data_IF_814757491418
#
_entry.id   IF_814757491418
#
_cell.length_a   1.000
_cell.length_b   1.000
_cell.length_c   1.000
_cell.angle_alpha   90.00
_cell.angle_beta   90.00
_cell.angle_gamma   90.00
#
_symmetry.space_group_name_H-M   'P 1'
#
loop_
_entity.id
_entity.type
_entity.pdbx_description
1 polymer ?
#
# COMPACT_ATOMS: atom_id res chain seq x y z
N UNK A 1 -10.17 -35.20 1.39
CA UNK A 1 -10.45 -33.92 1.10
C UNK A 1 -11.08 -33.14 2.57
N UNK A 2 -10.73 -32.07 2.99
CA UNK A 2 -11.38 -31.39 3.92
C UNK A 2 -12.70 -30.96 3.26
N UNK A 3 -13.57 -30.84 3.55
CA UNK A 3 -15.00 -30.56 3.47
C UNK A 3 -15.50 -28.70 4.05
N UNK A 4 -16.07 -28.15 3.82
CA UNK A 4 -16.65 -26.82 4.06
C UNK A 4 -17.48 -26.96 5.67
N UNK A 5 -17.70 -28.46 5.81
CA UNK A 5 -18.13 -28.59 7.06
C UNK A 5 -17.08 -28.79 8.37
N UNK A 6 -15.93 -29.61 7.89
CA UNK A 6 -15.12 -29.28 8.99
C UNK A 6 -14.00 -28.56 9.13
N UNK A 7 -14.42 -27.58 8.19
CA UNK A 7 -13.32 -26.25 7.73
C UNK A 7 -13.22 -25.75 9.44
N UNK A 8 -11.83 -24.86 9.79
CA UNK A 8 -11.29 -24.20 10.63
C UNK A 8 -10.30 -23.53 10.15
N UNK A 9 -10.31 -22.35 10.23
CA UNK A 9 -8.97 -20.84 9.61
C UNK A 9 -8.02 -20.80 10.64
N UNK A 10 -7.21 -20.60 10.04
CA UNK A 10 -5.72 -19.75 10.88
C UNK A 10 -6.00 -18.66 10.04
N UNK A 11 -5.78 -17.12 10.21
CA UNK A 11 -5.61 -16.09 9.80
C UNK A 11 -4.09 -15.78 10.10
N UNK A 12 -2.96 -15.77 9.54
CA UNK A 12 -1.49 -15.43 10.12
C UNK A 12 -1.04 -14.03 9.64
N UNK A 13 -0.96 -13.12 10.47
CA UNK A 13 -1.06 -11.87 10.59
C UNK A 13 -1.90 -11.10 10.32
N UNK A 14 -2.73 -9.87 11.76
CA UNK A 14 -3.62 -9.59 11.79
C UNK A 14 -3.29 -8.07 11.19
N UNK A 15 -2.94 -7.38 10.33
CA UNK A 15 -2.91 -5.91 9.85
C UNK A 15 -4.04 -5.51 9.33
N UNK A 16 -4.09 -4.65 8.04
CA UNK A 16 -4.69 -4.17 7.25
C UNK A 16 -5.53 -5.44 6.17
N UNK A 17 -4.76 -6.62 6.26
CA UNK A 17 -5.30 -7.58 5.13
C UNK A 17 -6.12 -8.74 6.21
N UNK A 18 -5.70 -8.73 6.84
CA UNK A 18 -5.68 -9.97 7.53
C UNK A 18 -6.32 -9.90 8.74
N UNK A 19 -6.49 -8.98 9.22
CA UNK A 19 -8.39 -8.73 10.44
C UNK A 19 -9.31 -8.40 9.49
N UNK A 20 -9.55 -7.80 8.60
CA UNK A 20 -10.58 -7.41 8.12
C UNK A 20 -11.40 -8.90 7.13
N UNK A 21 -10.61 -10.09 6.69
CA UNK A 21 -10.68 -10.99 6.22
C UNK A 21 -11.32 -12.06 7.52
N UNK A 22 -10.44 -12.39 8.30
CA UNK A 22 -10.46 -12.77 9.33
C UNK A 22 -11.67 -12.39 10.23
N UNK A 23 -12.14 -11.35 9.98
CA UNK A 23 -13.85 -10.89 11.03
C UNK A 23 -15.20 -11.71 9.85
N UNK A 24 -14.49 -11.17 8.76
CA UNK A 24 -15.82 -11.50 7.93
C UNK A 24 -15.67 -13.27 7.63
N UNK A 25 -14.80 -13.96 7.92
CA UNK A 25 -15.03 -15.87 7.96
C UNK A 25 -15.57 -16.16 9.39
N UNK A 26 -15.13 -15.20 10.36
CA UNK A 26 -15.63 -15.32 11.56
C UNK A 26 -16.70 -15.24 11.87
N UNK A 27 -17.93 -14.07 11.22
CA UNK A 27 -18.68 -14.54 11.00
C UNK A 27 -19.99 -15.46 10.69
N UNK A 28 -18.99 -17.02 9.78
CA UNK A 28 -19.22 -17.71 9.31
C UNK A 28 -18.99 -18.95 9.97
N UNK A 29 -17.80 -19.07 10.23
CA UNK A 29 -16.73 -20.29 10.29
C UNK A 29 -15.41 -20.27 11.41
N UNK A 30 -15.45 -21.27 12.08
CA UNK A 30 -14.63 -20.80 13.61
C UNK A 30 -13.11 -20.50 12.74
N UNK A 31 -12.54 -19.53 13.31
CA UNK A 31 -11.40 -18.58 12.77
C UNK A 31 -10.60 -18.47 13.97
N UNK A 32 -9.10 -18.94 14.56
CA UNK A 32 -7.77 -17.90 14.87
C UNK A 32 -7.45 -17.40 13.93
N UNK A 33 -7.27 -16.34 14.60
CA UNK A 33 -6.56 -14.92 13.93
C UNK A 33 -5.16 -15.20 14.79
N UNK A 34 -3.79 -15.36 14.41
CA UNK A 34 -2.99 -15.13 15.15
C UNK A 34 -1.76 -14.23 14.58
N UNK A 35 -1.46 -13.81 15.06
CA UNK A 35 -0.08 -12.67 15.20
C UNK A 35 1.03 -12.79 16.21
N UNK A 36 1.92 -12.84 15.72
CA UNK A 36 3.42 -12.53 16.68
C UNK A 36 3.37 -11.49 17.29
N UNK A 37 3.14 -10.50 17.42
CA UNK A 37 2.94 -9.56 18.58
C UNK A 37 1.83 -9.27 19.19
N UNK A 38 1.74 -9.71 20.58
CA UNK A 38 1.06 -9.91 21.99
C UNK A 38 0.29 -8.98 21.85
N UNK A 39 1.07 -7.51 22.02
CA UNK A 39 0.04 -6.47 21.68
C UNK A 39 -0.94 -6.12 21.07
N UNK A 40 -0.78 -6.97 19.60
CA UNK A 40 -1.77 -6.62 18.65
C UNK A 40 -3.17 -7.21 18.92
N UNK A 41 -2.75 -8.36 19.74
CA UNK A 41 -3.87 -9.66 20.22
C UNK A 41 -4.74 -9.44 21.52
N UNK A 42 -4.04 -8.61 22.22
CA UNK A 42 -4.38 -7.82 23.49
C UNK A 42 -5.52 -6.54 23.00
N UNK A 43 -4.92 -6.13 22.26
CA UNK A 43 -5.75 -4.44 21.75
C UNK A 43 -6.97 -5.38 20.87
N UNK A 44 -7.05 -6.20 19.78
CA UNK A 44 -8.29 -6.88 19.48
C UNK A 44 -9.38 -7.67 20.32
N UNK A 45 -8.36 -8.26 21.45
CA UNK A 45 -9.18 -8.93 22.26
C UNK A 45 -10.05 -7.87 23.15
N UNK A 46 -9.51 -6.37 23.61
CA UNK A 46 -10.15 -5.64 24.07
C UNK A 46 -11.61 -4.75 23.00
N UNK A 47 -11.03 -5.22 21.81
CA UNK A 47 -12.14 -5.05 20.96
C UNK A 47 -11.71 -3.42 20.14
N UNK A 48 -10.34 -3.34 20.16
CA UNK A 48 -10.20 -2.37 19.16
C UNK A 48 -8.87 -2.76 18.52
N UNK A 49 -9.13 -1.58 17.07
CA UNK A 49 -7.93 -2.02 16.00
C UNK A 49 -7.62 -0.79 15.78
N UNK A 50 -6.38 -0.54 15.45
CA UNK A 50 -5.46 0.57 15.48
C UNK A 50 -5.27 1.31 14.41
N UNK A 51 -5.72 -0.07 13.17
CA UNK A 51 -5.83 -0.14 12.10
C UNK A 51 -6.87 0.93 10.98
N UNK A 52 -7.59 0.97 11.75
CA UNK A 52 -9.21 1.84 11.52
C UNK A 52 -10.02 0.86 10.07
N UNK A 53 -9.40 -0.25 10.29
CA UNK A 53 -10.08 -0.89 9.08
C UNK A 53 -11.55 -1.63 9.40
N UNK A 54 -11.43 -2.12 10.63
CA UNK A 54 -12.59 -3.03 10.88
C UNK A 54 -13.14 -1.94 12.59
N UNK A 55 -14.43 -1.63 12.50
CA UNK A 55 -15.10 -1.20 13.58
C UNK A 55 -15.32 -1.95 15.13
N UNK A 56 -15.58 -1.46 16.09
CA UNK A 56 -15.70 -2.55 17.39
C UNK A 56 -17.23 -2.89 17.26
N UNK A 57 -18.00 -3.10 16.79
CA UNK A 57 -19.08 -3.45 15.96
C UNK A 57 -19.56 -4.79 15.07
N UNK A 58 -18.41 -4.16 13.84
CA UNK A 58 -17.90 -5.83 13.25
C UNK A 58 -16.98 -6.58 14.26
N UNK A 59 -15.70 -6.53 14.70
CA UNK A 59 -15.12 -7.34 15.91
C UNK A 59 -16.06 -8.21 16.32
N UNK A 60 -17.25 -7.41 17.27
CA UNK A 60 -18.49 -8.60 17.67
C UNK A 60 -19.16 -9.52 17.15
N UNK A 61 -19.18 -8.89 16.15
CA UNK A 61 -20.00 -9.41 15.06
C UNK A 61 -19.38 -11.38 14.65
N UNK A 62 -18.26 -11.13 14.42
CA UNK A 62 -17.29 -12.11 14.28
C UNK A 62 -17.53 -13.26 15.43
N UNK A 63 -18.12 -13.88 15.90
CA UNK A 63 -19.04 -14.53 17.04
C UNK A 63 -17.71 -15.60 17.09
N UNK A 64 -17.26 -16.34 15.98
CA UNK A 64 -16.45 -17.14 15.66
C UNK A 64 -15.10 -17.17 15.73
N UNK A 65 -14.57 -15.98 15.90
CA UNK A 65 -13.07 -15.61 15.70
C UNK A 65 -12.40 -15.53 17.18
N UNK A 66 -11.44 -16.12 17.23
CA UNK A 66 -10.50 -16.06 18.60
C UNK A 66 -9.33 -15.70 18.07
N UNK A 67 -8.28 -15.08 18.89
CA UNK A 67 -6.89 -14.19 18.54
C UNK A 67 -6.28 -14.83 19.65
N UNK A 68 -4.81 -15.38 18.91
CA UNK A 68 -3.72 -15.77 20.02
C UNK A 68 -2.65 -15.53 19.21
N UNK A 69 -1.45 -15.10 19.99
CA UNK A 69 -0.31 -15.36 19.57
C UNK A 69 0.70 -16.41 19.85
N UNK A 70 0.18 -17.71 20.24
CA UNK A 70 0.42 -18.88 20.82
C UNK A 70 0.03 -20.15 19.72
N UNK A 71 1.59 -20.50 19.27
CA UNK A 71 1.13 -21.45 17.84
C UNK A 71 0.41 -22.13 18.28
N UNK A 72 0.67 -22.90 19.47
CA UNK A 72 -0.23 -24.39 19.58
C UNK A 72 -1.60 -24.27 19.48
N UNK A 73 -2.59 -22.89 19.69
CA UNK A 73 -3.88 -23.05 19.14
C UNK A 73 -4.09 -23.30 17.88
N UNK A 74 -3.07 -23.09 16.71
CA UNK A 74 -3.62 -23.18 15.42
C UNK A 74 -3.24 -24.73 15.49
N UNK A 75 -3.13 -25.51 15.91
CA UNK A 75 -3.37 -27.00 15.79
C UNK A 75 -4.48 -27.78 15.54
N UNK A 76 -5.45 -26.88 15.63
CA UNK A 76 -6.74 -27.18 15.38
C UNK A 76 -7.34 -26.98 14.15
N UNK A 77 -6.74 -25.95 13.32
CA UNK A 77 -7.26 -25.65 12.28
C UNK A 77 -6.53 -26.52 11.03
N UNK A 78 -7.24 -25.97 9.88
CA UNK A 78 -6.77 -26.98 8.79
C UNK A 78 -6.83 -26.08 7.33
N UNK A 79 -7.17 -25.48 7.16
CA UNK A 79 -6.50 -23.94 6.47
C UNK A 79 -6.36 -22.80 6.83
N UNK A 80 -5.41 -22.78 6.31
CA UNK A 80 -4.54 -21.34 6.87
C UNK A 80 -4.09 -20.28 5.30
N UNK A 81 -4.44 -18.98 6.12
CA UNK A 81 -4.35 -17.93 5.37
C UNK A 81 -3.48 -17.47 5.59
N UNK A 82 -2.25 -17.02 4.93
CA UNK A 82 -1.24 -16.10 5.19
C UNK A 82 -1.10 -14.60 4.82
N UNK A 83 -1.35 -13.51 5.97
CA UNK A 83 -1.43 -12.28 5.09
C UNK A 83 -0.07 -11.42 5.55
N UNK A 84 0.95 -11.75 5.74
CA UNK A 84 2.06 -10.99 6.75
C UNK A 84 2.48 -10.14 5.34
N UNK A 85 3.44 -8.95 5.99
CA UNK A 85 3.62 -8.13 4.85
C UNK A 85 4.74 -8.30 4.09
N UNK A 86 4.94 -7.80 2.60
CA UNK A 86 6.07 -8.17 2.30
C UNK A 86 6.77 -6.92 1.74
N UNK A 87 7.72 -6.35 2.48
CA UNK A 87 8.40 -5.33 2.18
C UNK A 87 9.50 -5.47 1.25
N UNK A 88 10.38 -4.67 0.29
CA UNK A 88 11.43 -4.54 0.04
C UNK A 88 12.90 -3.80 1.02
N UNK A 89 13.41 -4.41 0.50
CA UNK A 89 14.77 -3.76 1.12
C UNK A 89 15.37 -2.76 1.05
N UNK A 90 16.56 -2.10 1.40
CA UNK A 90 17.41 -0.68 0.95
C UNK A 90 17.85 -1.17 -0.22
N UNK A 91 18.18 -1.94 -1.16
CA UNK A 91 18.55 -1.61 -2.53
C UNK A 91 17.01 -2.34 -3.12
N UNK A 92 16.08 -1.73 -2.86
CA UNK A 92 14.65 -2.51 -3.78
C UNK A 92 14.14 -4.12 -4.09
N UNK A 93 14.94 -4.65 -3.44
CA UNK A 93 14.58 -6.30 -3.42
C UNK A 93 13.75 -6.75 -2.70
N UNK A 94 13.14 -7.80 -3.13
CA UNK A 94 11.70 -8.19 -2.26
C UNK A 94 12.34 -8.86 -0.88
N UNK A 95 11.56 -8.57 0.06
CA UNK A 95 12.29 -8.69 1.34
C UNK A 95 10.82 -10.17 1.76
N UNK A 96 10.94 -11.72 1.62
CA UNK A 96 10.82 -12.35 1.67
C UNK A 96 10.59 -13.22 2.81
N UNK A 97 11.54 -12.27 4.03
CA UNK A 97 11.43 -13.32 5.69
C UNK A 97 10.49 -13.22 6.21
N UNK A 98 9.15 -12.34 6.11
CA UNK A 98 8.05 -12.82 6.90
C UNK A 98 7.45 -13.48 6.57
N UNK A 99 7.46 -14.18 5.29
CA UNK A 99 6.67 -15.66 4.29
C UNK A 99 7.44 -16.66 4.60
N UNK A 100 9.33 -16.42 5.18
CA UNK A 100 9.64 -17.86 5.30
C UNK A 100 9.16 -17.77 6.69
N UNK A 101 9.78 -17.32 7.49
CA UNK A 101 8.75 -17.17 9.41
C UNK A 101 7.17 -17.69 9.42
N UNK A 102 6.37 -17.02 8.25
CA UNK A 102 4.96 -17.74 8.62
C UNK A 102 5.14 -18.72 8.24
N UNK A 103 5.54 -19.37 6.91
CA UNK A 103 5.71 -20.51 6.43
C UNK A 103 6.22 -21.62 7.31
N UNK A 104 7.19 -21.16 8.07
CA UNK A 104 8.34 -21.90 9.39
C UNK A 104 7.12 -22.43 10.88
N UNK A 105 6.53 -21.39 10.91
CA UNK A 105 5.55 -21.21 11.97
C UNK A 105 4.19 -22.60 11.75
N UNK A 106 3.76 -21.97 10.52
CA UNK A 106 2.56 -23.25 10.12
C UNK A 106 3.30 -24.60 9.79
N UNK A 107 4.86 -24.77 9.32
CA UNK A 107 5.19 -26.23 9.19
C UNK A 107 5.28 -26.84 10.25
N UNK A 108 5.45 -26.43 11.30
CA UNK A 108 5.15 -26.98 12.55
C UNK A 108 3.87 -27.51 13.33
N UNK A 109 2.69 -26.99 12.39
CA UNK A 109 1.45 -27.46 13.52
C UNK A 109 0.67 -28.33 12.24
N UNK A 110 1.44 -27.94 10.85
CA UNK A 110 0.89 -28.76 9.47
C UNK A 110 0.18 -29.55 9.35
N UNK A 111 -0.61 -30.44 9.33
CA UNK A 111 -1.28 -32.14 9.40
C UNK A 111 -1.55 -32.61 7.67
N UNK A 112 -1.50 -33.60 7.29
CA UNK A 112 -2.36 -34.42 6.35
C UNK A 112 -3.38 -33.90 6.11
N UNK A 113 -4.02 -33.20 4.63
CA UNK A 113 -5.07 -32.74 4.51
C UNK A 113 -5.15 -31.10 4.46
N UNK A 114 -4.26 -30.66 5.30
CA UNK A 114 -4.22 -29.01 5.03
C UNK A 114 -4.16 -28.34 3.96
N UNK A 115 -4.30 -27.20 4.18
CA UNK A 115 -4.55 -26.54 2.90
C UNK A 115 -3.68 -24.88 3.26
N UNK A 116 -2.65 -24.19 2.56
CA UNK A 116 -2.24 -22.95 2.87
C UNK A 116 -2.28 -22.68 1.71
N UNK A 117 -3.00 -21.32 1.48
CA UNK A 117 -3.32 -20.14 0.96
C UNK A 117 -2.66 -19.23 1.56
N UNK A 118 -1.75 -18.77 0.53
CA UNK A 118 -0.87 -17.13 0.92
C UNK A 118 -1.62 -15.79 -0.02
N UNK A 119 -1.96 -14.62 0.29
CA UNK A 119 -2.69 -13.67 0.56
C UNK A 119 -1.28 -12.29 0.23
N UNK A 120 -0.46 -12.42 0.68
CA UNK A 120 0.76 -11.78 0.57
C UNK A 120 1.19 -11.34 -1.08
N UNK A 121 1.69 -10.02 -1.07
CA UNK A 121 1.81 -9.68 -2.73
C UNK A 121 3.46 -10.40 -3.02
N UNK A 122 3.20 -11.00 -3.92
CA UNK A 122 4.45 -11.68 -4.11
C UNK A 122 4.77 -11.77 -6.15
N UNK A 123 5.83 -11.80 -6.07
CA UNK A 123 6.70 -12.16 -7.73
C UNK A 123 5.95 -13.86 -8.51
N UNK A 124 5.40 -13.77 -9.54
CA UNK A 124 5.05 -15.33 -9.94
C UNK A 124 6.13 -16.25 -9.47
N UNK A 125 5.28 -17.05 -9.24
CA UNK A 125 6.01 -18.53 -8.58
C UNK A 125 6.96 -18.25 -7.10
N UNK A 126 6.86 -17.45 -6.59
CA UNK A 126 7.55 -16.80 -5.10
C UNK A 126 6.52 -18.52 -4.26
N UNK A 127 5.55 -18.60 -3.90
CA UNK A 127 4.74 -19.29 -3.42
C UNK A 127 5.31 -20.63 -3.70
N UNK A 128 5.03 -21.28 -4.53
CA UNK A 128 6.27 -22.55 -5.11
C UNK A 128 7.08 -22.97 -4.94
N UNK A 129 7.84 -21.59 -5.20
CA UNK A 129 9.67 -21.64 -5.15
C UNK A 129 10.08 -21.20 -3.57
N UNK A 130 9.80 -20.57 -2.62
CA UNK A 130 9.92 -20.16 -1.81
C UNK A 130 9.56 -20.75 -0.59
N UNK A 131 7.95 -20.41 -0.68
CA UNK A 131 7.29 -21.07 0.55
C UNK A 131 7.06 -22.69 1.04
N UNK A 132 6.83 -23.33 -0.20
CA UNK A 132 6.52 -24.57 -0.21
C UNK A 132 7.51 -25.34 0.05
N UNK A 133 8.57 -25.18 -0.32
CA UNK A 133 9.95 -25.56 0.21
C UNK A 133 10.26 -25.54 1.92
N UNK A 134 9.93 -24.45 1.83
CA UNK A 134 9.66 -24.17 4.25
C UNK A 134 8.94 -25.24 4.83
N UNK A 135 7.54 -24.96 3.68
CA UNK A 135 6.35 -26.33 4.43
C UNK A 135 7.12 -27.51 4.38
N UNK A 136 7.72 -27.87 3.50
CA UNK A 136 7.97 -29.45 3.52
C UNK A 136 9.02 -29.88 4.31
N UNK A 137 10.21 -28.86 4.27
CA UNK A 137 11.27 -29.39 5.05
C UNK A 137 10.88 -29.19 6.75
N UNK A 138 10.10 -28.21 7.47
CA UNK A 138 9.68 -28.27 8.34
C UNK A 138 8.88 -28.68 9.39
N UNK A 139 7.86 -29.58 8.16
CA UNK A 139 6.65 -30.29 8.94
C UNK A 139 7.48 -31.95 8.14
N UNK A 140 7.86 -31.96 7.60
CA UNK A 140 8.40 -33.40 6.60
C UNK A 140 7.23 -33.97 6.25
N UNK A 141 5.95 -32.92 5.70
CA UNK A 141 4.97 -33.32 4.61
C UNK A 141 5.23 -33.17 2.90
N UNK A 142 4.97 -33.97 2.26
CA UNK A 142 5.32 -33.71 0.49
C UNK A 142 3.83 -32.41 0.31
N UNK A 143 4.58 -31.59 -0.52
CA UNK A 143 3.21 -31.06 -1.12
C UNK A 143 2.78 -31.75 -2.23
N UNK A 144 1.39 -31.72 -2.43
CA UNK A 144 0.29 -32.06 -3.22
C UNK A 144 0.30 -33.55 -3.03
N UNK A 145 0.64 -34.33 -1.84
CA UNK A 145 0.22 -35.24 -1.39
C UNK A 145 -0.10 -35.28 -0.07
N UNK A 146 0.46 -34.86 0.94
CA UNK A 146 0.01 -34.70 2.36
C UNK A 146 -0.75 -33.40 2.80
N UNK A 147 -0.18 -32.39 2.27
CA UNK A 147 -0.80 -31.29 1.92
C UNK A 147 -1.04 -30.43 0.66
N UNK A 148 -1.23 -29.39 0.78
CA UNK A 148 -1.79 -28.51 0.02
C UNK A 148 -1.63 -26.80 -0.04
N UNK A 149 -1.68 -26.43 -1.34
CA UNK A 149 -1.52 -24.40 -1.35
C UNK A 149 -1.94 -24.14 -2.38
N UNK A 150 -2.47 -22.78 -2.06
CA UNK A 150 -3.51 -21.65 -2.74
C UNK A 150 -2.67 -20.12 -2.85
N UNK A 151 -2.90 -19.87 -3.35
CA UNK A 151 -2.99 -18.40 -3.94
C UNK A 151 -4.32 -17.40 -4.18
N UNK A 152 -4.59 -16.16 -2.94
CA UNK A 152 -5.53 -15.75 -2.96
C UNK A 152 -5.52 -14.22 -3.08
N UNK A 153 -4.87 -13.24 -4.14
CA UNK A 153 -4.39 -11.99 -3.66
C UNK A 153 -5.52 -11.21 -3.35
N UNK A 154 -4.83 -10.27 -2.11
CA UNK A 154 -5.88 -9.15 -1.32
C UNK A 154 -5.67 -8.51 -2.47
N UNK A 155 -6.62 -7.36 -2.61
CA UNK A 155 -7.10 -6.12 -3.47
C UNK A 155 -7.74 -5.13 -3.03
N UNK A 156 -7.97 -5.50 -1.65
CA UNK A 156 -8.58 -4.14 -0.50
C UNK A 156 -7.35 -2.63 -0.70
N UNK A 157 -8.01 -1.46 -0.87
CA UNK A 157 -7.51 -0.56 -0.82
C UNK A 157 -7.26 0.46 0.55
N UNK A 158 -6.24 0.58 1.45
CA UNK A 158 -6.27 0.49 2.81
C UNK A 158 -7.19 1.74 2.95
N UNK A 159 -7.98 2.09 3.90
CA UNK A 159 -9.31 3.35 4.36
C UNK A 159 -10.52 3.16 3.36
N UNK A 160 -10.37 2.85 1.95
CA UNK A 160 -11.33 2.66 0.95
C UNK A 160 -12.68 1.99 1.90
N UNK A 161 -13.69 2.51 2.47
CA UNK A 161 -14.74 2.34 2.89
C UNK A 161 -16.45 1.63 1.98
N UNK A 162 -15.82 1.87 0.41
CA UNK A 162 -16.67 1.35 -0.77
C UNK A 162 -16.36 0.21 -0.85
N UNK A 163 -15.26 -0.20 -1.17
CA UNK A 163 -14.63 -1.80 -1.78
C UNK A 163 -14.19 -2.19 -0.55
N UNK A 164 -14.95 -3.10 -0.30
CA UNK A 164 -14.16 -3.72 1.05
C UNK A 164 -14.09 -5.20 0.57
N UNK A 165 -13.56 -6.26 1.65
CA UNK A 165 -13.31 -7.70 1.31
C UNK A 165 -14.37 -8.32 0.44
N UNK A 166 -15.82 -7.93 0.98
CA UNK A 166 -17.22 -8.74 0.73
C UNK A 166 -17.35 -8.41 -0.75
N UNK A 167 -17.19 -7.15 -1.17
CA UNK A 167 -17.74 -6.36 -2.17
C UNK A 167 -16.74 -6.50 -3.65
N UNK A 168 -14.98 -6.97 -2.95
CA UNK A 168 -14.62 -6.76 -4.40
C UNK A 168 -14.19 -8.51 -4.68
N UNK A 169 -14.13 -8.34 -6.42
CA UNK A 169 -14.40 -9.72 -6.76
C UNK A 169 -13.10 -10.10 -6.68
N UNK A 170 -12.72 -11.55 -5.95
CA UNK A 170 -11.60 -12.03 -5.34
C UNK A 170 -11.12 -12.87 -6.31
N UNK A 171 -9.65 -12.78 -6.81
CA UNK A 171 -8.85 -14.53 -7.52
C UNK A 171 -8.35 -15.57 -6.13
N UNK A 172 -8.93 -16.46 -6.73
CA UNK A 172 -8.65 -17.46 -5.96
C UNK A 172 -7.43 -18.49 -7.15
N UNK A 173 -6.68 -19.65 -6.46
CA UNK A 173 -6.47 -20.46 -7.28
C UNK A 173 -6.01 -21.75 -6.71
N UNK A 174 -5.45 -22.72 -6.57
CA UNK A 174 -4.75 -24.17 -6.09
C UNK A 174 -3.60 -24.85 -6.61
N UNK A 175 -3.19 -25.68 -5.87
CA UNK A 175 -2.03 -26.51 -6.73
C UNK A 175 -2.43 -27.24 -7.34
N UNK A 176 -3.76 -28.07 -6.95
CA UNK A 176 -4.47 -29.01 -7.67
C UNK A 176 -5.99 -28.57 -8.16
N UNK A 177 -6.27 -29.00 -9.33
CA UNK A 177 -8.03 -28.41 -9.67
C UNK A 177 -8.61 -28.52 -8.50
N UNK A 178 -8.91 -29.98 -7.64
CA UNK A 178 -9.62 -29.99 -6.37
C UNK A 178 -9.48 -29.09 -5.08
N UNK A 179 -7.80 -28.89 -5.23
CA UNK A 179 -7.78 -27.85 -4.34
C UNK A 179 -8.14 -26.55 -4.58
N UNK A 180 -7.86 -26.11 -6.35
CA UNK A 180 -8.61 -24.75 -6.36
C UNK A 180 -10.09 -24.78 -6.05
N UNK A 181 -10.66 -25.47 -6.66
CA UNK A 181 -12.45 -25.84 -6.07
C UNK A 181 -12.53 -25.35 -4.63
N UNK A 182 -11.77 -26.05 -3.88
CA UNK A 182 -12.05 -26.06 -2.56
C UNK A 182 -11.76 -24.66 -1.85
N UNK A 183 -10.68 -23.90 -2.47
CA UNK A 183 -10.32 -22.71 -2.01
C UNK A 183 -11.40 -21.87 -2.42
N UNK A 184 -11.41 -21.47 -3.82
CA UNK A 184 -12.92 -21.22 -4.17
C UNK A 184 -14.22 -20.98 -3.88
N UNK A 185 -14.51 -22.42 -2.67
CA UNK A 185 -15.79 -22.67 -2.01
C UNK A 185 -15.32 -21.63 -0.80
N UNK A 186 -14.10 -22.04 -0.37
CA UNK A 186 -14.09 -21.80 1.18
C UNK A 186 -13.99 -19.67 0.64
N UNK A 187 -13.62 -19.17 -0.17
CA UNK A 187 -13.65 -17.29 -0.36
C UNK A 187 -15.23 -16.98 -0.67
N UNK A 188 -15.80 -18.06 -1.48
CA UNK A 188 -17.19 -17.62 -1.53
C UNK A 188 -18.11 -17.73 -0.60
N UNK A 189 -17.94 -18.22 0.73
CA UNK A 189 -18.32 -18.03 2.18
C UNK A 189 -18.75 -16.42 2.21
N UNK A 190 -18.13 -15.60 2.35
CA UNK A 190 -17.41 -14.40 2.41
C UNK A 190 -17.55 -13.36 1.58
N UNK A 191 -17.12 -13.90 0.18
CA UNK A 191 -17.40 -12.52 -1.39
C UNK A 191 -18.89 -13.00 -1.78
N UNK A 192 -19.14 -11.85 -1.71
CA UNK A 192 -20.62 -11.67 -2.22
C UNK A 192 -20.50 -11.43 -3.78
N UNK A 193 -20.21 -10.55 -4.24
CA UNK A 193 -19.59 -10.32 -5.54
C UNK A 193 -18.67 -11.65 -6.21
N UNK A 194 -18.53 -12.82 -5.65
CA UNK A 194 -18.10 -13.80 -6.36
C UNK A 194 -16.71 -13.99 -6.81
N UNK A 195 -16.10 -14.70 -7.13
CA UNK A 195 -14.55 -15.28 -7.27
C UNK A 195 -13.96 -15.67 -8.59
N UNK A 196 -12.93 -15.18 -8.93
CA UNK A 196 -12.33 -15.48 -10.61
C UNK A 196 -11.28 -16.72 -10.02
N UNK A 197 -11.70 -18.10 -10.99
CA UNK A 197 -10.43 -18.95 -10.17
C UNK A 197 -9.36 -19.16 -11.73
N UNK A 198 -8.46 -18.55 -11.21
CA UNK A 198 -7.27 -18.57 -12.11
C UNK A 198 -7.04 -20.05 -11.84
N UNK A 199 -6.06 -20.15 -13.47
CA UNK A 199 -5.63 -21.48 -13.95
C UNK A 199 -4.26 -21.80 -13.09
N UNK A 200 -3.86 -21.23 -12.37
CA UNK A 200 -3.15 -21.84 -11.31
C UNK A 200 -1.87 -20.54 -10.23
N UNK A 201 -1.59 -21.10 -9.54
CA UNK A 201 -1.06 -20.05 -8.28
C UNK A 201 -0.10 -18.93 -9.52
N UNK A 202 0.67 -19.32 -10.12
CA UNK A 202 1.38 -18.26 -10.99
C UNK A 202 0.60 -17.36 -11.21
N UNK A 203 -0.39 -17.78 -12.10
CA UNK A 203 -1.46 -16.95 -12.56
C UNK A 203 -1.67 -15.84 -11.78
N UNK A 204 -2.47 -16.20 -10.77
CA UNK A 204 -2.88 -15.47 -9.41
C UNK A 204 -1.81 -14.30 -8.95
N UNK A 205 -1.13 -15.06 -8.80
CA UNK A 205 0.06 -13.78 -8.25
C UNK A 205 0.68 -13.08 -9.47
N UNK A 206 0.81 -13.71 -10.51
CA UNK A 206 1.12 -12.46 -11.75
C UNK A 206 0.02 -11.46 -11.88
N UNK A 207 -1.25 -11.63 -11.66
CA UNK A 207 -2.53 -10.82 -12.16
C UNK A 207 -2.16 -9.86 -10.84
N UNK A 208 -2.10 -10.04 -9.69
CA UNK A 208 -2.11 -8.89 -8.57
C UNK A 208 -0.96 -8.38 -8.71
N UNK A 209 0.30 -8.48 -8.97
CA UNK A 209 1.90 -7.97 -9.03
C UNK A 209 1.48 -6.56 -10.33
N UNK A 210 0.60 -7.37 -11.64
CA UNK A 210 0.38 -6.67 -12.95
C UNK A 210 -0.81 -5.23 -12.02
N UNK A 211 -1.98 -5.09 -11.52
CA UNK A 211 -2.19 -4.29 -11.35
C UNK A 211 -2.05 -3.11 -10.63
N UNK A 212 -1.11 -3.15 -9.59
CA UNK A 212 -0.44 -2.30 -9.26
C UNK A 212 1.06 -2.06 -10.24
N UNK A 213 2.07 -2.58 -11.17
CA UNK A 213 2.63 -2.00 -11.72
C UNK A 213 2.24 -1.28 -13.03
N UNK A 214 0.89 -1.81 -13.57
CA UNK A 214 0.40 -1.06 -14.39
C UNK A 214 -0.26 0.10 -14.32
N UNK A 215 -0.49 0.31 -13.11
CA UNK A 215 -0.89 1.65 -12.33
C UNK A 215 0.52 2.66 -12.11
N UNK A 216 1.61 2.12 -11.79
CA UNK A 216 2.80 2.61 -11.61
C UNK A 216 3.13 3.23 -13.11
N UNK A 217 3.33 2.56 -13.81
CA UNK A 217 3.67 2.90 -14.99
C UNK A 217 2.85 3.88 -15.77
N UNK A 218 1.10 3.68 -15.60
CA UNK A 218 0.43 4.88 -16.34
C UNK A 218 1.26 6.09 -15.51
N UNK A 219 0.92 5.83 -14.29
CA UNK A 219 1.50 7.22 -13.42
C UNK A 219 2.81 7.91 -14.06
N UNK A 220 3.69 6.79 -14.09
CA UNK A 220 5.17 7.57 -14.71
C UNK A 220 4.91 8.39 -16.20
N UNK A 221 4.72 7.72 -16.96
CA UNK A 221 3.67 8.54 -18.25
C UNK A 221 3.44 9.87 -17.70
N UNK A 222 2.19 10.26 -17.39
CA UNK A 222 1.43 11.49 -16.76
C UNK A 222 2.93 12.09 -16.23
N UNK A 223 3.65 11.83 -15.28
CA UNK A 223 4.51 12.36 -14.71
C UNK A 223 5.41 12.94 -15.49
N UNK A 224 5.69 11.97 -16.76
CA UNK A 224 6.53 12.63 -17.63
C UNK A 224 6.26 13.54 -18.85
N UNK A 225 4.78 13.34 -19.05
CA UNK A 225 4.06 14.77 -19.82
C UNK A 225 4.09 16.34 -18.69
N UNK A 226 3.95 15.66 -17.34
CA UNK A 226 4.32 16.96 -16.64
C UNK A 226 5.05 17.63 -16.85
N UNK A 227 6.19 16.91 -16.80
CA UNK A 227 7.21 16.98 -17.00
C UNK A 227 7.94 18.37 -18.33
N UNK A 228 7.07 17.59 -19.70
CA UNK A 228 7.34 18.04 -21.01
C UNK A 228 6.29 19.08 -21.08
N UNK A 229 4.79 18.96 -20.54
CA UNK A 229 4.38 20.34 -20.56
C UNK A 229 4.86 21.86 -19.43
N UNK A 230 5.09 21.47 -18.65
CA UNK A 230 6.02 22.41 -18.13
C UNK A 230 7.07 23.35 -18.42
N UNK A 231 8.19 22.42 -18.93
CA UNK A 231 9.05 23.16 -20.24
C UNK A 231 8.09 23.73 -21.54
N UNK A 232 7.57 23.50 -21.65
CA UNK A 232 6.09 24.19 -23.02
C UNK A 232 5.48 25.20 -22.22
N UNK A 233 5.45 25.14 -20.80
CA UNK A 233 4.43 26.67 -20.58
C UNK A 233 3.02 26.60 -21.01
N UNK A 234 2.75 24.95 -20.91
CA UNK A 234 1.52 24.36 -20.71
C UNK A 234 1.39 23.90 -19.51
N UNK A 235 -0.17 24.17 -19.13
CA UNK A 235 -0.72 23.85 -18.07
C UNK A 235 -0.91 22.27 -17.80
N UNK A 236 -0.37 21.04 -17.07
CA UNK A 236 -0.95 19.52 -17.52
C UNK A 236 -2.49 19.21 -17.50
N UNK A 237 -2.91 19.62 -16.44
CA UNK A 237 -4.19 19.97 -16.03
C UNK A 237 -5.75 19.83 -16.99
N UNK A 238 -5.24 20.92 -17.48
CA UNK A 238 -5.99 21.40 -19.10
C UNK A 238 -5.95 20.80 -20.00
N UNK A 239 -4.84 19.89 -20.29
CA UNK A 239 -4.39 18.84 -21.32
C UNK A 239 -4.82 17.68 -20.60
N UNK A 240 -4.87 17.30 -19.75
CA UNK A 240 -5.52 16.10 -19.17
C UNK A 240 -7.01 15.62 -19.09
N UNK A 241 -7.51 17.28 -19.21
CA UNK A 241 -9.07 17.57 -19.36
C UNK A 241 -9.40 17.06 -20.63
N UNK A 242 -8.98 17.43 -21.34
CA UNK A 242 -8.76 17.78 -22.53
C UNK A 242 -9.03 16.56 -23.20
N UNK A 243 -7.85 15.51 -23.17
CA UNK A 243 -7.79 14.77 -23.45
C UNK A 243 -8.97 13.01 -22.56
N UNK A 244 -9.25 13.66 -21.29
CA UNK A 244 -10.25 13.02 -20.72
C UNK A 244 -11.47 13.07 -21.48
N UNK A 245 -11.83 13.84 -22.18
CA UNK A 245 -12.91 14.25 -22.54
C UNK A 245 -13.05 12.36 -23.87
N UNK A 246 -12.19 12.61 -24.15
CA UNK A 246 -11.93 10.69 -25.28
C UNK A 246 -12.59 9.84 -24.20
N UNK A 247 -13.61 8.64 -24.39
CA UNK A 247 -13.87 7.62 -23.86
C UNK A 247 -13.19 7.08 -23.19
N UNK A 248 -12.22 6.66 -23.29
CA UNK A 248 -10.84 5.84 -23.45
C UNK A 248 -9.52 5.75 -23.02
N UNK A 249 -9.59 7.43 -22.71
CA UNK A 249 -8.38 7.96 -22.08
C UNK A 249 -8.61 7.27 -20.75
N UNK A 250 -7.29 6.97 -19.65
CA UNK A 250 -7.55 6.81 -18.47
C UNK A 250 -7.10 7.91 -17.62
N UNK A 251 -7.85 8.25 -15.98
CA UNK A 251 -8.28 9.24 -16.05
C UNK A 251 -6.93 9.11 -14.61
N UNK A 252 -5.77 9.24 -15.40
CA UNK A 252 -4.33 9.14 -14.34
C UNK A 252 -4.22 10.45 -14.17
N UNK A 253 -3.93 11.42 -13.12
CA UNK A 253 -2.87 12.76 -12.85
C UNK A 253 -1.81 12.37 -12.08
N UNK A 254 -0.57 13.29 -12.94
CA UNK A 254 0.85 13.46 -11.99
C UNK A 254 0.44 13.05 -10.31
N UNK A 255 1.66 12.94 -10.01
CA UNK A 255 1.79 12.62 -8.54
C UNK A 255 3.24 11.83 -8.07
N UNK A 256 3.17 11.81 -6.68
CA UNK A 256 4.60 11.24 -6.04
C UNK A 256 3.71 9.63 -5.74
N UNK A 257 4.34 8.74 -5.92
CA UNK A 257 3.74 6.98 -6.09
C UNK A 257 4.71 6.49 -4.72
N UNK A 258 3.88 7.10 -3.75
CA UNK A 258 4.52 6.13 -2.69
C UNK A 258 3.21 5.06 -1.90
N UNK A 259 3.43 5.08 -0.75
CA UNK A 259 2.55 3.73 0.03
C UNK A 259 3.39 2.54 -0.14
N UNK A 260 2.83 1.19 0.01
CA UNK A 260 3.44 -0.59 0.37
C UNK A 260 2.79 -1.16 -1.07
N UNK A 261 2.05 -0.54 -1.97
CA UNK A 261 1.62 -1.09 -2.80
C UNK A 261 1.92 -0.37 -4.53
N UNK A 262 1.45 0.72 -4.44
CA UNK A 262 1.87 1.16 -5.96
C UNK A 262 3.54 1.43 -6.27
N UNK A 263 4.16 1.62 -4.96
CA UNK A 263 5.70 2.17 -5.38
C UNK A 263 6.43 0.44 -5.10
N UNK A 264 5.93 -0.63 -4.62
CA UNK A 264 6.78 -1.56 -4.55
C UNK A 264 6.44 -2.62 -5.03
N UNK A 265 5.25 -3.23 -4.89
CA UNK A 265 4.99 -4.15 -6.15
C UNK A 265 5.77 -4.02 -7.42
N UNK A 266 5.92 -3.11 -8.08
CA UNK A 266 6.65 -3.15 -9.38
C UNK A 266 8.48 -3.67 -9.35
N UNK A 267 8.80 -4.12 -7.91
CA UNK A 267 10.22 -4.47 -7.72
C UNK A 267 10.33 -5.84 -7.73
N UNK A 268 8.70 -6.35 -6.94
CA UNK A 268 8.82 -8.03 -7.31
C UNK A 268 8.84 -8.44 -8.48
N UNK A 269 7.92 -7.63 -9.82
CA UNK A 269 7.97 -8.35 -11.17
C UNK A 269 9.31 -7.77 -11.82
N UNK A 270 10.33 -6.77 -11.39
CA UNK A 270 11.36 -6.91 -11.98
C UNK A 270 12.68 -7.72 -11.74
N UNK A 271 12.36 -7.96 -10.42
CA UNK A 271 13.32 -8.98 -9.33
C UNK A 271 12.93 -10.47 -9.97
N UNK A 272 11.95 -10.45 -10.47
CA UNK A 272 11.85 -11.85 -11.18
C UNK A 272 12.17 -11.97 -12.35
N UNK A 273 11.67 -10.34 -13.31
CA UNK A 273 11.95 -10.88 -14.33
C UNK A 273 13.59 -10.97 -14.41
N UNK A 274 14.36 -10.14 -13.78
CA UNK A 274 15.99 -10.38 -14.17
C UNK A 274 16.58 -11.40 -13.65
N UNK A 275 15.71 -12.03 -12.31
CA UNK A 275 16.14 -13.67 -12.30
C UNK A 275 16.39 -13.95 -13.27
N UNK A 276 15.39 -14.67 -14.33
CA UNK A 276 14.93 -15.28 -15.54
C UNK A 276 15.50 -14.61 -16.76
N UNK A 277 16.82 -13.71 -16.60
CA UNK A 277 17.53 -13.07 -17.89
C UNK A 277 16.71 -12.09 -18.81
N UNK A 278 15.61 -11.35 -17.86
CA UNK A 278 15.08 -10.81 -18.96
C UNK A 278 15.08 -9.18 -18.06
N UNK A 279 15.83 -8.07 -18.78
CA UNK A 279 15.79 -6.28 -18.23
C UNK A 279 14.72 -5.94 -19.11
N UNK A 280 13.66 -5.35 -17.57
CA UNK A 280 12.29 -4.95 -18.01
C UNK A 280 12.29 -3.41 -18.10
N UNK A 281 12.70 -2.84 -19.30
CA UNK A 281 12.99 -1.94 -19.79
C UNK A 281 11.58 -0.60 -19.37
N UNK A 282 10.30 -1.01 -20.07
CA UNK A 282 9.37 -0.02 -19.24
C UNK A 282 9.48 0.25 -17.78
N UNK A 283 9.16 -1.01 -17.33
CA UNK A 283 8.68 -1.02 -15.63
C UNK A 283 10.09 -0.23 -14.83
N UNK A 284 11.22 -0.83 -15.04
CA UNK A 284 12.10 0.16 -14.63
C UNK A 284 12.60 2.15 -14.86
N UNK A 285 11.57 1.63 -16.38
CA UNK A 285 12.38 3.32 -16.30
C UNK A 285 11.10 4.27 -16.09
N UNK A 286 9.53 3.98 -15.72
CA UNK A 286 8.70 4.02 -14.65
C UNK A 286 9.11 4.29 -13.49
N UNK A 287 9.30 3.60 -12.84
CA UNK A 287 10.08 3.63 -11.39
C UNK A 287 11.04 4.40 -11.41
N UNK A 288 12.08 4.82 -12.05
CA UNK A 288 13.51 6.13 -11.94
C UNK A 288 12.14 6.53 -12.10
N UNK A 289 11.68 7.58 -13.14
CA UNK A 289 11.06 8.41 -12.83
C UNK A 289 9.82 8.71 -12.00
N UNK A 290 9.03 7.94 -11.33
CA UNK A 290 8.39 8.02 -10.59
C UNK A 290 9.19 8.35 -9.33
N UNK A 291 10.31 7.55 -8.68
CA UNK A 291 11.29 7.61 -7.61
C UNK A 291 11.80 9.25 -7.71
N UNK A 292 11.91 9.89 -8.85
CA UNK A 292 12.85 11.20 -9.21
C UNK A 292 11.91 12.56 -8.81
N UNK A 293 10.51 12.01 -8.77
CA UNK A 293 9.58 13.34 -9.12
C UNK A 293 9.84 14.33 -7.67
N UNK A 294 10.33 13.70 -6.37
CA UNK A 294 10.61 14.53 -5.29
C UNK A 294 11.77 15.77 -5.48
N UNK A 295 12.27 15.33 -6.02
CA UNK A 295 13.51 15.89 -6.67
C UNK A 295 13.06 17.17 -7.88
N UNK A 296 12.39 16.60 -8.37
CA UNK A 296 11.88 17.59 -9.78
C UNK A 296 10.88 18.49 -8.95
N UNK A 297 10.30 18.23 -8.09
CA UNK A 297 9.06 19.34 -7.04
C UNK A 297 10.07 20.01 -6.63
N UNK A 298 11.08 19.76 -5.90
CA UNK A 298 11.81 20.88 -5.08
C UNK A 298 13.11 21.24 -6.35
N UNK A 299 13.34 21.29 -7.01
CA UNK A 299 13.93 22.28 -8.20
C UNK A 299 13.39 22.72 -9.08
N UNK A 300 12.22 22.29 -9.01
CA UNK A 300 10.91 23.74 -9.70
C UNK A 300 10.81 24.62 -8.84
N UNK A 301 10.23 24.52 -7.21
CA UNK A 301 10.18 25.39 -6.42
C UNK A 301 11.72 26.02 -5.90
N UNK A 302 12.44 25.80 -6.52
CA UNK A 302 14.03 26.96 -6.51
C UNK A 302 13.81 27.43 -7.22
N UNK A 303 13.96 27.28 -8.33
CA UNK A 303 13.36 28.09 -9.66
C UNK A 303 12.50 28.76 -9.57
N UNK A 304 11.82 28.96 -9.05
CA UNK A 304 10.47 29.74 -8.82
C UNK A 304 11.06 31.04 -7.66
N UNK A 305 11.38 30.69 -6.58
CA UNK A 305 11.97 30.89 -5.74
C UNK A 305 12.99 32.19 -5.89
N UNK A 306 13.45 31.88 -6.65
CA UNK A 306 15.39 32.34 -7.89
C UNK A 306 14.21 33.85 -8.43
N UNK A 307 13.27 33.42 -8.92
CA UNK A 307 13.03 34.19 -9.85
C UNK A 307 12.13 34.78 -9.64
N UNK A 308 11.24 34.93 -8.43
CA UNK A 308 10.69 36.15 -7.67
C UNK A 308 11.83 36.60 -6.63
N UNK A 309 13.11 36.52 -6.61
CA UNK A 309 14.44 36.92 -5.77
C UNK A 309 14.03 36.62 -4.01
N UNK A 310 13.36 35.53 -3.79
CA UNK A 310 13.41 35.07 -2.87
C UNK A 310 14.63 34.17 -2.17
N UNK A 311 15.09 34.24 -1.49
CA UNK A 311 16.62 33.56 -1.27
C UNK A 311 16.61 32.39 -0.79
N UNK A 312 16.62 31.40 -1.22
CA UNK A 312 16.96 29.94 -1.25
C UNK A 312 17.65 29.47 -0.17
N UNK A 313 18.84 29.61 -0.02
CA UNK A 313 19.54 29.07 1.33
C UNK A 313 19.52 29.89 2.87
N UNK A 314 18.71 28.92 3.94
CA UNK A 314 18.33 29.50 4.88
C UNK A 314 16.48 29.87 4.63
N UNK A 315 15.83 29.55 3.46
CA UNK A 315 14.53 29.81 3.41
C UNK A 315 13.61 28.71 4.52
N UNK A 316 12.41 28.88 4.63
CA UNK A 316 11.45 28.12 5.89
C UNK A 316 10.29 27.68 4.76
N UNK A 317 10.11 26.69 4.26
CA UNK A 317 9.43 26.00 3.34
C UNK A 317 8.43 24.88 4.14
N UNK A 318 6.93 25.37 4.57
CA UNK A 318 6.00 24.66 4.88
C UNK A 318 5.54 23.62 4.13
N UNK A 319 5.68 22.28 4.34
CA UNK A 319 4.79 20.96 3.70
C UNK A 319 3.39 20.52 4.40
N UNK A 320 2.38 20.77 3.42
CA UNK A 320 1.20 20.04 4.00
C UNK A 320 0.75 18.61 3.43
N UNK A 321 1.10 17.88 4.18
CA UNK A 321 0.76 16.49 4.11
C UNK A 321 2.24 15.51 4.64
N UNK A 322 1.75 14.32 5.18
CA UNK A 322 3.00 14.10 5.14
C UNK A 322 2.45 12.44 4.90
N UNK A 323 1.43 12.14 4.90
CA UNK A 323 0.34 10.78 4.63
C UNK A 323 0.87 10.38 3.47
N UNK A 324 0.88 9.55 3.09
CA UNK A 324 0.97 8.60 1.82
C UNK A 324 -0.29 8.69 0.59
N UNK A 325 -1.40 9.45 1.31
CA UNK A 325 -2.46 9.20 0.54
C UNK A 325 -3.64 10.42 1.34
N UNK A 326 -4.51 10.85 0.82
CA UNK A 326 -5.33 11.95 1.43
C UNK A 326 -6.29 11.25 2.39
N UNK A 327 -6.81 11.86 3.52
CA UNK A 327 -7.73 11.54 4.32
C UNK A 327 -7.55 9.92 5.37
N UNK A 328 -5.83 9.86 5.61
CA UNK A 328 -5.48 8.17 5.91
C UNK A 328 -4.69 8.85 6.98
N UNK A 329 -4.25 8.17 7.80
CA UNK A 329 -3.45 8.29 8.58
C UNK A 329 -2.14 7.59 8.66
N UNK A 330 -1.55 6.62 7.70
CA UNK A 330 -0.34 5.88 7.21
C UNK A 330 0.35 6.84 6.29
N UNK A 331 1.76 6.95 6.87
CA UNK A 331 2.96 7.27 6.76
C UNK A 331 4.36 6.56 5.70
N UNK A 332 3.91 5.05 5.88
CA UNK A 332 4.34 3.92 5.29
C UNK A 332 4.56 4.06 3.41
N UNK A 333 6.36 4.39 3.65
CA UNK A 333 6.61 4.83 2.10
C UNK A 333 6.07 6.24 1.72
N UNK A 334 5.73 6.83 2.45
CA UNK A 334 5.21 8.30 1.99
C UNK A 334 6.61 9.54 1.23
N UNK A 335 6.11 9.45 -0.43
CA UNK A 335 7.36 10.06 -1.50
C UNK A 335 7.32 11.57 -0.68
N UNK A 336 6.95 12.04 0.27
CA UNK A 336 6.69 13.62 0.53
C UNK A 336 8.08 13.41 1.15
N UNK A 337 8.70 12.36 2.07
CA UNK A 337 9.94 12.34 2.90
C UNK A 337 11.17 12.79 1.81
N UNK A 338 11.21 12.36 0.34
CA UNK A 338 12.21 12.51 -0.93
C UNK A 338 11.54 14.36 -0.89
N UNK A 339 11.11 15.00 -1.25
CA UNK A 339 10.58 16.35 -1.24
C UNK A 339 11.14 16.87 0.32
N UNK A 340 11.20 16.41 1.61
CA UNK A 340 11.77 17.18 2.63
C UNK A 340 13.18 16.72 2.46
N UNK A 341 13.82 15.29 2.38
CA UNK A 341 15.04 15.51 2.05
C UNK A 341 15.99 16.22 0.86
N UNK A 342 15.42 16.21 -0.05
CA UNK A 342 15.55 17.51 -1.19
C UNK A 342 15.63 18.46 -0.83
N UNK A 343 14.78 19.54 -0.08
CA UNK A 343 14.67 20.73 0.31
C UNK A 343 15.71 20.60 1.61
N UNK A 344 16.39 19.58 2.50
CA UNK A 344 17.67 19.67 3.36
C UNK A 344 18.72 19.77 2.39
N UNK A 345 19.08 19.24 1.24
CA UNK A 345 19.84 19.25 0.73
C UNK A 345 20.26 20.63 0.02
N UNK A 346 19.05 21.31 0.18
CA UNK A 346 19.45 22.81 -0.57
C UNK A 346 19.60 24.24 0.95
N UNK A 347 19.91 23.25 1.75
CA UNK A 347 19.82 24.28 3.13
C UNK A 347 18.86 24.97 3.42
N UNK A 348 17.28 24.43 3.20
CA UNK A 348 16.13 24.41 3.35
C UNK A 348 15.43 23.44 4.49
N UNK A 349 14.96 24.84 5.60
CA UNK A 349 14.07 24.31 6.51
C UNK A 349 13.00 23.86 6.12
N UNK A 350 12.51 22.72 6.65
CA UNK A 350 10.92 22.39 6.49
C UNK A 350 10.43 22.01 7.59
N UNK A 351 9.28 22.76 7.57
CA UNK A 351 8.51 22.24 8.25
C UNK A 351 7.21 21.59 8.09
N UNK A 352 6.40 20.20 8.60
CA UNK A 352 5.85 19.49 7.95
C UNK A 352 4.51 19.47 8.48
N UNK A 353 3.22 19.74 8.33
CA UNK A 353 2.07 19.55 8.86
C UNK A 353 0.99 18.36 8.01
N UNK A 354 0.66 17.76 9.06
CA UNK A 354 -0.55 16.69 8.42
C UNK A 354 -1.86 16.69 9.98
N UNK A 355 -2.88 16.83 9.39
CA UNK A 355 -3.88 16.04 10.90
C UNK A 355 -4.12 15.03 10.79
N UNK A 356 -3.68 13.96 9.66
CA UNK A 356 -4.01 12.82 10.04
C UNK A 356 -2.95 11.67 10.70
N UNK A 357 -1.66 12.75 11.17
CA UNK A 357 -0.25 11.75 10.93
C UNK A 357 -0.18 12.03 12.97
N UNK A 358 0.46 10.53 13.49
CA UNK A 358 0.76 10.98 14.22
C UNK A 358 2.07 11.36 14.80
N UNK A 359 2.50 12.12 15.68
CA UNK A 359 3.93 12.83 15.76
C UNK A 359 4.67 11.54 15.99
N UNK A 360 4.42 11.15 17.27
CA UNK A 360 5.53 9.89 17.46
C UNK A 360 5.72 8.94 16.52
N UNK A 361 5.11 8.53 15.65
CA UNK A 361 5.22 7.91 14.50
C UNK A 361 6.08 8.08 13.21
N UNK A 362 5.54 9.18 13.07
CA UNK A 362 6.32 10.51 12.01
C UNK A 362 7.94 10.23 12.14
N UNK A 363 8.17 10.75 13.98
CA UNK A 363 9.61 10.73 14.46
C UNK A 363 10.52 9.80 14.58
N UNK A 364 9.57 9.10 14.97
CA UNK A 364 10.22 7.20 14.52
C UNK A 364 10.43 6.47 13.35
N UNK A 365 9.73 7.19 12.64
CA UNK A 365 9.66 6.33 11.22
C UNK A 365 10.98 7.29 10.17
N UNK A 366 10.76 8.69 10.54
CA UNK A 366 11.44 9.76 9.39
C UNK A 366 12.05 10.59 10.27
N UNK A 367 12.14 10.70 11.69
CA UNK A 367 13.15 11.77 12.67
C UNK A 367 12.24 12.91 12.16
N UNK A 368 11.40 13.07 11.60
CA UNK A 368 10.20 14.23 11.36
C UNK A 368 9.04 14.93 12.85
N UNK A 369 9.43 16.08 13.33
CA UNK A 369 8.32 16.43 14.28
C UNK A 369 7.29 17.27 13.45
N UNK A 370 6.03 16.75 12.89
CA UNK A 370 4.98 17.33 12.37
C UNK A 370 4.54 18.78 13.54
N UNK A 371 4.77 20.17 12.60
CA UNK A 371 4.30 21.39 13.06
C UNK A 371 2.89 20.93 13.52
N UNK A 372 2.55 21.49 14.93
CA UNK A 372 1.01 21.23 15.68
C UNK A 372 -0.06 22.72 15.15
N UNK A 373 0.82 23.47 14.48
CA UNK A 373 -0.02 24.77 14.93
C UNK A 373 0.75 25.44 13.42
N UNK A 374 -0.48 26.14 12.09
CA UNK A 374 -0.13 26.79 11.12
C UNK A 374 0.14 28.50 11.76
N UNK A 375 0.95 28.57 11.57
CA UNK A 375 1.41 30.34 11.39
C UNK A 375 1.23 31.03 10.37
N UNK A 376 0.74 32.15 10.33
CA UNK A 376 0.68 33.01 9.69
C UNK A 376 1.86 33.61 9.09
N UNK A 377 2.33 34.16 8.10
CA UNK A 377 3.71 34.99 7.47
C UNK A 377 4.80 34.52 8.09
N UNK A 378 4.79 32.91 8.19
CA UNK A 378 6.32 32.44 8.49
C UNK A 378 7.03 31.54 7.23
N UNK A 379 6.48 31.43 6.18
CA UNK A 379 6.93 30.65 4.99
C UNK A 379 7.75 31.13 3.87
N UNK A 380 8.67 31.06 3.38
CA UNK A 380 9.19 31.28 1.99
C UNK A 380 8.04 30.40 0.98
N UNK A 381 8.12 29.06 0.82
CA UNK A 381 6.97 28.68 0.30
C UNK A 381 5.94 27.64 0.97
N UNK A 382 4.44 27.62 0.66
CA UNK A 382 3.54 26.15 1.06
C UNK A 382 3.56 25.51 0.02
N UNK A 383 3.86 24.23 0.55
CA UNK A 383 4.03 22.82 -0.57
C UNK A 383 2.62 22.09 -0.43
N UNK A 384 1.55 22.09 -1.06
CA UNK A 384 0.44 21.11 -0.70
C UNK A 384 0.85 19.82 -1.50
N UNK A 385 1.01 19.09 -0.49
CA UNK A 385 1.83 17.97 -1.28
C UNK A 385 0.78 16.87 -1.05
N UNK A 386 -0.30 16.66 -0.32
CA UNK A 386 -1.61 15.69 0.15
C UNK A 386 -2.94 16.57 -0.20
N UNK A 387 -4.10 15.68 -0.79
CA UNK A 387 -5.27 16.45 -0.78
C UNK A 387 -6.06 16.20 -0.14
N UNK A 388 -5.87 16.41 1.50
CA UNK A 388 -6.85 16.03 2.76
C UNK A 388 -7.21 17.23 2.41
N UNK A 389 -9.00 17.08 2.91
CA UNK A 389 -10.70 17.46 3.00
C UNK A 389 -10.12 19.26 3.93
N UNK A 390 -9.35 18.76 4.77
CA UNK A 390 -8.94 19.83 5.65
C UNK A 390 -8.53 21.08 4.99
N UNK A 391 -7.27 20.96 4.18
CA UNK A 391 -6.41 21.83 3.38
C UNK A 391 -7.62 21.91 2.08
N UNK A 392 -8.36 21.45 1.63
CA UNK A 392 -9.32 21.68 -0.09
C UNK A 392 -10.03 23.13 1.11
N UNK A 393 -10.53 23.02 2.11
CA UNK A 393 -11.50 23.48 3.22
C UNK A 393 -11.24 24.88 3.57
N UNK A 394 -9.64 24.81 3.56
CA UNK A 394 -8.93 26.07 3.88
C UNK A 394 -8.94 27.14 2.97
N UNK A 395 -8.92 26.52 1.57
CA UNK A 395 -8.90 27.51 0.05
C UNK A 395 -7.42 28.33 -0.30
N UNK A 396 -7.23 28.51 -1.25
CA UNK A 396 -6.27 29.40 -1.41
C UNK A 396 -5.95 30.75 -0.76
N UNK A 397 -6.49 31.37 -0.30
CA UNK A 397 -6.24 32.75 0.91
C UNK A 397 -6.04 31.87 2.05
N UNK A 398 -6.69 31.20 2.67
CA UNK A 398 -5.91 30.62 4.03
C UNK A 398 -5.02 29.89 3.96
N UNK A 399 -4.54 29.25 2.73
CA UNK A 399 -3.39 29.07 2.67
C UNK A 399 -1.89 29.80 2.19
N UNK A 400 -2.33 30.97 1.36
CA UNK A 400 -1.37 32.06 1.05
C UNK A 400 -0.90 32.75 2.27
N UNK A 401 -1.95 32.83 3.69
CA UNK A 401 -1.81 33.50 4.53
C UNK A 401 -0.31 33.18 5.81
N UNK A 402 -0.33 31.61 5.08
CA UNK A 402 0.68 31.11 5.83
C UNK A 402 2.09 31.72 5.52
N UNK A 403 2.31 31.72 3.91
CA UNK A 403 3.31 32.41 3.17
C UNK A 403 3.68 34.18 3.85
N UNK A 404 5.26 34.19 3.92
CA UNK A 404 5.31 35.59 4.12
C UNK A 404 4.59 36.11 2.90
N UNK A 405 5.33 38.17 2.50
CA UNK A 405 4.66 38.49 1.74
C UNK A 405 5.17 38.37 0.01
N UNK A 406 6.61 38.13 -0.02
CA UNK A 406 6.98 37.10 -1.10
C UNK A 406 7.01 35.56 -0.97
N UNK A 407 6.26 35.12 -1.47
CA UNK A 407 6.42 33.14 -1.08
C UNK A 407 5.63 32.85 -2.01
N UNK A 408 5.83 31.54 -2.28
CA UNK A 408 5.73 30.43 -3.62
C UNK A 408 4.62 29.52 -2.95
N UNK A 409 3.34 29.58 -3.60
CA UNK A 409 2.31 28.60 -3.13
C UNK A 409 2.58 27.24 -4.45
N UNK A 410 2.92 26.08 -4.22
CA UNK A 410 2.76 25.05 -5.20
C UNK A 410 1.93 24.05 -4.66
N UNK A 411 0.86 23.70 -5.65
CA UNK A 411 -0.32 22.81 -5.32
C UNK A 411 0.65 20.87 -6.15
N UNK A 412 0.83 20.42 -5.60
CA UNK A 412 0.96 19.18 -6.22
C UNK A 412 -0.27 18.46 -6.89
N UNK A 413 -1.30 18.89 -6.04
CA UNK A 413 -2.64 17.51 -6.38
C UNK A 413 -4.01 18.58 -6.49
N UNK A 414 -3.22 19.52 -7.39
CA UNK A 414 -4.65 20.09 -8.22
C UNK A 414 -5.90 20.37 -7.28
N UNK A 415 -5.78 20.84 -5.74
CA UNK A 415 -6.66 20.85 -5.19
C UNK A 415 -7.24 22.47 -5.35
N UNK A 416 -6.52 23.78 -5.78
CA UNK A 416 -6.57 25.05 -6.44
C UNK A 416 -7.08 24.94 -7.83
N UNK A 417 -7.41 26.38 -8.22
CA UNK A 417 -7.56 26.85 -9.09
C UNK A 417 -6.01 27.24 -10.14
N UNK A 418 -5.77 27.27 -11.35
CA UNK A 418 -4.44 27.34 -11.49
C UNK A 418 -3.85 28.74 -11.55
N UNK A 419 -5.08 30.01 -11.35
CA UNK A 419 -4.67 31.20 -11.01
C UNK A 419 -4.29 31.54 -9.88
N UNK A 420 -4.68 30.23 -8.71
CA UNK A 420 -4.45 30.60 -7.45
C UNK A 420 -3.15 30.26 -6.76
N UNK A 421 -2.52 29.07 -7.95
CA UNK A 421 -1.08 28.63 -7.58
C UNK A 421 -0.03 29.21 -8.03
N UNK A 422 1.12 29.52 -7.84
CA UNK A 422 2.36 29.93 -8.71
C UNK A 422 2.63 28.42 -9.44
N UNK A 423 2.93 27.58 -8.68
CA UNK A 423 3.41 26.25 -9.56
C UNK A 423 2.72 25.44 -9.07
N UNK A 424 1.97 24.42 -10.50
CA UNK A 424 1.31 23.21 -10.12
C UNK A 424 2.01 22.15 -10.74
N UNK A 425 2.15 21.08 -10.52
CA UNK A 425 2.58 19.20 -10.87
C UNK A 425 2.66 19.50 -12.13
#
# INVERSE_FOLDING_TARGET
MLSIADLKIAVIGLGYVGLPLAVEFGKKVPVVGFDIYQKRIDELKSGQDHTLEVSPEELKQASQLSYSANLEDLKSCNFFIVTVPTPIDEFKQPDLTPLVKASTSIGQVLKKGDVVVYESTVYPGATEETCIPVLEQVSGLKFNQDFFAGYSPERINPGDKLHRVTNILKITSGSTPEVAEFVDQVYNLVIEVGTHKATSIKVAEAAKVIENTQRDVNIALINELAVIFNKMGIDTEAVLQAAGTKWNFLPFRPGLVGGHCIGVDPYYLTHKAQSIGYHPEIILAGRRLNDGMGAYVVTQLVKAMIKKKIQVEGAKVLVLGLSFKENCPDIRNTKIIDIVNELTEYNIAADVYDPWVDANEAQHEYGITPVVNLEQGQYDAVILAVAHDQFKAMGAEALRALGKSAHILYDLKYVLDQSESDLRL
#
